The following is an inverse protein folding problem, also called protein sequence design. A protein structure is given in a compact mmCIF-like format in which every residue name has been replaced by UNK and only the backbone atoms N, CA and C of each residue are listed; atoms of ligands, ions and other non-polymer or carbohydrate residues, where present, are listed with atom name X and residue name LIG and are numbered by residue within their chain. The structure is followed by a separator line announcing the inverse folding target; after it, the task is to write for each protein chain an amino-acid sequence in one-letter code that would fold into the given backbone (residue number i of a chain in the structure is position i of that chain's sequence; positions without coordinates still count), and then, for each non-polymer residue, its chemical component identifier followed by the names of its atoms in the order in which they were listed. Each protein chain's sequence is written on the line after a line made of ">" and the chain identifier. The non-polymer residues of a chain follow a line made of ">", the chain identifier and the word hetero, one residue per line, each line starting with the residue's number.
data_IF_699372153408
#
_entry.id   IF_699372153408
#
_cell.length_a   1.000
_cell.length_b   1.000
_cell.length_c   1.000
_cell.angle_alpha   90.00
_cell.angle_beta   90.00
_cell.angle_gamma   90.00
#
_symmetry.space_group_name_H-M   'P 1'
#
loop_
_entity.id
_entity.type
_entity.pdbx_description
1 polymer ?
#
# COMPACT_ATOMS: atom_id res chain seq x y z
N UNK A 1 -13.30 11.63 1.96
CA UNK A 1 -11.93 11.48 0.88
C UNK A 1 -12.32 9.97 0.86
N UNK A 2 -11.99 9.58 -0.09
CA UNK A 2 -11.28 7.73 -0.25
C UNK A 2 -9.93 7.68 -0.45
N UNK A 3 -9.57 6.75 0.23
CA UNK A 3 -7.87 6.75 -0.07
C UNK A 3 -7.94 5.30 0.02
N UNK A 4 -7.03 5.07 -0.64
CA UNK A 4 -7.19 3.32 -1.48
C UNK A 4 -6.09 2.21 -0.55
N UNK A 5 -6.28 1.35 0.22
CA UNK A 5 -5.34 0.42 0.41
C UNK A 5 -4.95 -0.93 -0.54
N UNK A 6 -3.91 -0.85 -0.88
CA UNK A 6 -3.81 -1.75 -1.88
C UNK A 6 -2.24 -2.70 -1.66
N UNK A 7 -2.81 -4.06 -1.34
CA UNK A 7 -1.77 -4.93 -0.65
C UNK A 7 -1.36 -6.29 -2.14
N UNK A 8 -0.24 -6.25 -2.17
CA UNK A 8 0.05 -6.84 -3.46
C UNK A 8 1.27 -7.92 -2.89
N UNK A 9 0.79 -9.07 -3.04
CA UNK A 9 1.43 -10.22 -2.84
C UNK A 9 2.64 -10.70 -3.98
N UNK A 10 3.18 -10.00 -4.82
CA UNK A 10 3.82 -10.25 -6.17
C UNK A 10 4.87 -8.87 -6.36
N UNK A 11 5.99 -8.78 -6.31
CA UNK A 11 6.45 -7.85 -6.71
C UNK A 11 6.20 -7.15 -8.02
N UNK A 12 6.05 -8.03 -8.99
CA UNK A 12 5.97 -7.58 -10.19
C UNK A 12 4.56 -7.03 -10.76
N UNK A 13 3.28 -7.59 -9.76
CA UNK A 13 2.34 -6.35 -9.26
C UNK A 13 2.38 -4.98 -9.31
N UNK A 14 3.35 -4.92 -7.69
CA UNK A 14 3.38 -3.90 -6.96
C UNK A 14 4.58 -2.64 -7.56
N UNK A 15 5.37 -3.14 -8.56
CA UNK A 15 5.91 -2.45 -9.43
C UNK A 15 5.01 -1.58 -10.75
N UNK A 16 4.44 -2.68 -11.31
CA UNK A 16 3.09 -2.06 -12.51
C UNK A 16 2.31 -0.98 -11.85
N UNK A 17 1.70 -0.91 -10.78
CA UNK A 17 1.19 0.44 -9.64
C UNK A 17 1.91 1.45 -9.79
N UNK A 18 3.42 0.54 -8.83
CA UNK A 18 4.28 2.26 -8.35
C UNK A 18 4.53 2.99 -9.96
N UNK A 19 4.52 2.25 -10.50
CA UNK A 19 4.68 2.80 -12.22
C UNK A 19 3.93 3.99 -12.68
N UNK A 20 2.41 4.18 -11.96
CA UNK A 20 1.55 4.71 -12.79
C UNK A 20 1.16 5.49 -11.34
N UNK A 21 1.44 5.69 -10.10
CA UNK A 21 1.28 6.46 -9.17
C UNK A 21 2.38 7.28 -9.26
N UNK A 22 1.37 8.74 -9.01
CA UNK A 22 2.14 10.18 -8.83
C UNK A 22 2.67 10.54 -7.67
N UNK A 23 3.70 11.46 -7.35
CA UNK A 23 4.10 12.13 -6.00
C UNK A 23 4.53 10.84 -4.70
N UNK A 24 4.80 9.96 -5.35
CA UNK A 24 5.01 9.01 -4.26
C UNK A 24 5.94 8.63 -3.13
N UNK A 25 5.55 8.43 -2.17
CA UNK A 25 6.72 8.63 -0.89
C UNK A 25 7.05 6.94 -0.27
N UNK A 26 8.03 7.13 0.15
CA UNK A 26 8.43 5.51 0.70
C UNK A 26 8.09 5.53 2.20
N UNK A 27 7.83 4.61 2.99
CA UNK A 27 7.91 4.08 4.41
C UNK A 27 8.05 3.12 5.32
N UNK A 28 8.56 2.65 5.66
CA UNK A 28 9.10 1.38 6.07
C UNK A 28 8.40 1.15 7.70
N UNK A 29 7.44 0.78 7.94
CA UNK A 29 6.60 0.34 8.84
C UNK A 29 6.55 -1.22 9.26
N UNK A 30 7.10 -1.99 10.46
CA UNK A 30 7.25 -2.75 10.61
C UNK A 30 7.89 -4.26 9.54
N UNK A 31 8.72 -3.72 9.41
CA UNK A 31 9.40 -4.40 7.99
C UNK A 31 9.31 -4.42 6.95
N UNK A 32 8.00 -3.93 6.59
CA UNK A 32 7.46 -3.71 5.23
C UNK A 32 7.20 -2.06 4.52
N UNK A 33 7.62 -2.08 3.71
CA UNK A 33 7.61 -0.97 2.93
C UNK A 33 6.51 -0.24 2.44
N UNK A 34 5.95 0.76 2.32
CA UNK A 34 4.59 1.32 1.98
C UNK A 34 4.72 2.81 1.33
N UNK A 35 4.12 2.28 0.03
CA UNK A 35 4.28 3.39 -0.89
C UNK A 35 2.67 4.55 -0.92
N UNK A 36 3.04 5.30 -0.64
CA UNK A 36 2.18 6.71 -0.60
C UNK A 36 2.05 7.62 -1.35
N UNK A 37 0.78 7.81 -2.36
CA UNK A 37 0.87 8.39 -3.45
C UNK A 37 -0.30 8.64 -4.07
N UNK A 38 -0.78 9.10 -5.16
CA UNK A 38 -2.00 9.03 -6.19
C UNK A 38 -1.50 8.72 -7.39
N UNK A 39 -2.87 7.60 -7.35
CA UNK A 39 -2.97 6.65 -8.49
C UNK A 39 -4.40 7.11 -9.40
N UNK A 40 -4.51 7.76 -10.63
CA UNK A 40 -5.59 7.57 -11.22
C UNK A 40 -6.30 8.86 -11.10
N UNK A 41 -5.46 9.87 -9.57
CA UNK A 41 -6.12 11.09 -9.24
C UNK A 41 -6.92 11.04 -7.80
N UNK A 42 -6.71 9.51 -7.17
CA UNK A 42 -7.23 9.23 -5.94
C UNK A 42 -5.89 8.97 -5.10
N UNK A 43 -5.99 9.08 -3.77
CA UNK A 43 -4.59 8.62 -2.70
C UNK A 43 -5.01 7.44 -2.81
N UNK A 44 -3.85 7.02 -2.97
CA UNK A 44 -3.39 5.68 -2.37
C UNK A 44 -2.09 4.80 -1.87
N UNK A 45 -2.53 3.89 -0.95
CA UNK A 45 -1.21 3.42 -0.15
C UNK A 45 -1.08 2.25 -0.62
N UNK A 46 0.39 1.75 -1.36
CA UNK A 46 0.63 0.28 -1.67
C UNK A 46 1.61 -0.18 -1.35
N UNK A 47 1.50 -1.48 -0.55
CA UNK A 47 2.30 -2.34 0.30
C UNK A 47 2.79 -3.79 -0.66
N UNK A 48 3.61 -4.37 -0.40
CA UNK A 48 3.98 -5.61 -0.90
C UNK A 48 4.45 -6.24 0.44
N UNK A 49 3.22 -6.90 0.51
CA UNK A 49 3.50 -7.92 1.91
C UNK A 49 4.30 -9.28 1.32
N UNK A 50 4.94 -9.66 2.03
CA UNK A 50 5.19 -11.06 1.92
C UNK A 50 4.51 -11.88 2.25
N UNK A 51 4.57 -13.34 1.52
CA UNK A 51 3.51 -14.94 1.50
C UNK A 51 3.11 -14.68 3.12
N UNK A 52 2.25 -14.94 3.03
CA UNK A 52 1.20 -15.44 4.23
C UNK A 52 -0.45 -14.69 5.02
N UNK A 53 -0.94 -15.22 5.45
CA UNK A 53 -2.32 -14.47 5.87
C UNK A 53 -2.03 -12.97 7.25
N UNK A 54 -0.89 -13.91 7.80
CA UNK A 54 -0.91 -13.09 8.73
C UNK A 54 0.09 -12.14 8.49
N UNK A 55 0.77 -11.43 7.58
CA UNK A 55 1.25 -10.86 7.18
C UNK A 55 0.60 -9.74 6.16
N UNK A 56 -0.20 -10.46 5.53
CA UNK A 56 -1.68 -9.22 5.09
C UNK A 56 -2.42 -8.69 6.18
N UNK A 57 -2.77 -9.61 7.01
CA UNK A 57 -3.74 -9.10 8.19
C UNK A 57 -3.36 -7.71 8.76
N UNK A 58 -1.79 -7.83 8.84
CA UNK A 58 -0.85 -6.79 10.01
C UNK A 58 -0.66 -5.46 8.51
N UNK A 59 -0.47 -6.37 8.10
CA UNK A 59 -0.33 -4.67 6.63
C UNK A 59 -1.58 -3.90 6.57
N UNK A 60 -3.06 -4.91 6.25
CA UNK A 60 -4.10 -4.16 6.50
C UNK A 60 -4.51 -3.18 7.58
N UNK A 61 -4.02 -3.96 8.49
CA UNK A 61 -4.26 -2.98 10.00
C UNK A 61 -3.29 -1.58 9.84
N UNK A 62 -1.90 -1.92 9.73
CA UNK A 62 -1.62 -0.90 9.32
C UNK A 62 -1.87 0.54 8.55
N UNK A 63 -2.53 -0.01 7.24
CA UNK A 63 -3.21 0.71 6.42
C UNK A 63 -4.16 1.49 7.16
N UNK A 64 -5.17 0.95 7.64
CA UNK A 64 -6.08 1.60 8.35
C UNK A 64 -5.30 2.65 9.83
N UNK A 65 -4.47 2.23 10.17
CA UNK A 65 -4.10 3.15 11.60
C UNK A 65 -3.36 3.90 11.42
N UNK A 66 -2.28 4.01 10.40
CA UNK A 66 -1.30 4.51 10.32
C UNK A 66 -1.17 5.69 8.81
N UNK A 67 -2.22 4.97 8.05
CA UNK A 67 -1.90 6.00 7.00
C UNK A 67 -3.53 6.39 6.49
N UNK A 68 -4.66 5.94 7.37
CA UNK A 68 -6.26 6.36 6.97
C UNK A 68 -6.63 5.91 6.06
N UNK A 69 -6.13 4.38 5.12
CA UNK A 69 -7.16 4.13 4.25
C UNK A 69 -8.42 3.87 4.73
N UNK A 70 -9.62 4.07 4.07
CA UNK A 70 -10.81 3.82 3.74
C UNK A 70 -10.79 2.63 3.12
N UNK A 71 -10.40 2.34 2.28
CA UNK A 71 -10.95 1.16 0.94
C UNK A 71 -9.57 0.60 1.25
N UNK A 72 -9.93 -1.08 1.13
CA UNK A 72 -8.30 -1.99 1.08
C UNK A 72 -8.83 -2.76 -0.15
#
# INVERSE_FOLDING_TARGET
>A
MIKLGIIGAMELEVETLLAQMENKSAETVAGSTFYEGKLAGLDAVVVQCGVGKVNAALCAQILISEFGVTHL
#
